data_IF_210664645100
#
_entry.id   IF_210664645100
#
_cell.length_a   1.000
_cell.length_b   1.000
_cell.length_c   1.000
_cell.angle_alpha   90.00
_cell.angle_beta   90.00
_cell.angle_gamma   90.00
#
_symmetry.space_group_name_H-M   'P 1'
#
loop_
_entity.id
_entity.type
_entity.pdbx_description
1 polymer ?
#
# COMPACT_ATOMS: atom_id res chain seq x y z
N UNK A 1 -17.64 -13.35 10.23
CA UNK A 1 -16.85 -13.79 11.25
C UNK A 1 -16.55 -12.09 11.78
N UNK A 2 -16.56 -12.22 13.22
CA UNK A 2 -16.21 -10.76 13.27
C UNK A 2 -14.84 -10.60 13.67
N UNK A 3 -14.62 -9.16 12.88
CA UNK A 3 -13.36 -9.08 12.54
C UNK A 3 -12.09 -9.34 13.76
N UNK A 4 -12.41 -9.22 14.89
CA UNK A 4 -11.41 -9.70 15.96
C UNK A 4 -11.35 -10.96 16.26
N UNK A 5 -11.83 -11.71 16.06
CA UNK A 5 -11.80 -13.14 15.76
C UNK A 5 -10.52 -13.49 14.43
N UNK A 6 -10.85 -12.86 13.30
CA UNK A 6 -10.09 -13.04 12.52
C UNK A 6 -8.58 -12.62 12.50
N UNK A 7 -8.61 -11.54 13.59
CA UNK A 7 -7.23 -11.21 13.97
C UNK A 7 -6.82 -12.13 14.85
N UNK A 8 -7.76 -12.23 15.80
CA UNK A 8 -6.92 -13.81 16.90
C UNK A 8 -6.36 -14.89 16.33
N UNK A 9 -6.91 -15.20 15.16
CA UNK A 9 -6.73 -16.82 14.21
C UNK A 9 -5.47 -16.28 13.51
N UNK A 10 -5.43 -14.67 12.89
CA UNK A 10 -3.96 -14.68 11.77
C UNK A 10 -2.92 -14.77 13.04
N UNK A 11 -2.89 -13.62 14.04
CA UNK A 11 -1.67 -13.92 15.38
C UNK A 11 -1.49 -15.29 15.96
N UNK A 12 -2.20 -15.77 15.79
CA UNK A 12 -1.67 -17.11 16.19
C UNK A 12 -1.49 -18.01 15.03
N UNK A 13 -1.83 -17.93 13.97
CA UNK A 13 -1.26 -18.59 12.72
C UNK A 13 0.08 -18.04 12.60
N UNK A 14 0.64 -16.91 12.81
CA UNK A 14 1.64 -15.94 12.56
C UNK A 14 2.93 -16.92 13.47
N UNK A 15 2.06 -16.37 15.03
CA UNK A 15 3.39 -17.02 15.91
C UNK A 15 3.67 -18.62 15.63
N UNK A 16 2.52 -19.18 15.50
CA UNK A 16 2.90 -20.71 14.69
C UNK A 16 4.04 -21.01 13.72
N UNK A 17 3.86 -20.48 12.66
CA UNK A 17 4.54 -20.59 11.63
C UNK A 17 5.96 -19.95 11.81
N UNK A 18 5.71 -19.02 12.61
CA UNK A 18 7.58 -18.04 12.99
C UNK A 18 8.49 -19.24 13.71
N UNK A 19 7.72 -19.88 14.34
CA UNK A 19 8.48 -21.07 15.36
C UNK A 19 8.54 -22.32 14.33
N UNK A 20 7.86 -22.68 13.68
CA UNK A 20 7.92 -24.30 13.02
C UNK A 20 8.51 -23.89 12.15
N UNK A 21 8.46 -23.23 11.13
CA UNK A 21 9.46 -22.75 9.86
C UNK A 21 10.11 -21.84 10.45
N UNK A 22 10.63 -21.08 10.95
CA UNK A 22 11.04 -19.35 11.19
C UNK A 22 10.54 -18.58 10.45
N UNK A 23 9.43 -18.43 9.83
CA UNK A 23 8.88 -17.11 9.50
C UNK A 23 7.62 -17.52 8.85
N UNK A 24 6.41 -16.76 8.73
CA UNK A 24 5.61 -16.58 8.04
C UNK A 24 5.18 -15.96 6.65
N UNK A 25 4.90 -16.08 5.66
CA UNK A 25 3.83 -15.07 4.61
C UNK A 25 2.47 -14.12 5.10
N UNK A 26 2.64 -13.59 5.54
CA UNK A 26 1.37 -12.31 5.50
C UNK A 26 1.37 -11.96 4.38
N UNK A 27 0.28 -12.35 3.44
CA UNK A 27 -0.40 -11.95 2.08
C UNK A 27 -1.99 -10.91 2.09
N UNK A 28 -1.54 -9.92 1.29
CA UNK A 28 -2.86 -8.47 1.21
C UNK A 28 -3.57 -9.63 -0.45
N UNK A 29 -4.68 -9.34 -0.60
CA UNK A 29 -5.22 -9.50 -1.83
C UNK A 29 -5.24 -7.87 -2.65
N UNK A 30 -5.01 -8.10 -3.33
CA UNK A 30 -5.16 -6.57 -4.52
C UNK A 30 -7.00 -5.98 -4.39
N UNK A 31 -6.95 -4.99 -4.42
CA UNK A 31 -8.41 -3.99 -4.15
C UNK A 31 -8.70 -3.01 -5.52
N UNK A 32 -9.06 -1.72 -5.37
CA UNK A 32 -9.22 -1.05 -6.58
C UNK A 32 -8.21 0.03 -6.12
N UNK A 33 -7.52 0.21 -4.97
CA UNK A 33 -6.77 1.29 -4.94
C UNK A 33 -5.43 1.04 -4.79
N UNK A 34 -4.72 -0.83 -4.09
CA UNK A 34 -3.83 -1.06 -4.07
C UNK A 34 -3.78 -2.32 -4.85
N UNK A 35 -2.48 -2.89 -5.57
CA UNK A 35 -2.65 -4.17 -5.89
C UNK A 35 -2.16 -4.86 -4.82
N UNK A 36 -1.86 -6.54 -4.80
CA UNK A 36 -1.71 -7.37 -4.18
C UNK A 36 -0.39 -7.43 -3.55
N UNK A 37 -0.22 -7.78 -2.25
CA UNK A 37 1.88 -7.81 -2.12
C UNK A 37 1.43 -8.69 -1.03
N UNK A 38 2.71 -9.03 -0.83
CA UNK A 38 2.87 -10.06 0.35
C UNK A 38 4.22 -9.85 1.00
N UNK A 39 4.11 -9.89 2.39
CA UNK A 39 5.85 -9.90 3.26
C UNK A 39 5.78 -10.76 4.14
N UNK A 40 7.17 -11.13 4.83
CA UNK A 40 7.79 -11.74 5.34
C UNK A 40 7.51 -11.73 7.20
N UNK A 41 7.47 -12.66 8.13
CA UNK A 41 7.52 -11.87 9.55
C UNK A 41 8.10 -13.12 10.15
N UNK A 42 9.74 -12.77 10.80
CA UNK A 42 10.45 -13.70 11.38
C UNK A 42 11.86 -14.07 11.33
N UNK A 43 12.23 -13.43 9.55
CA UNK A 43 13.35 -13.65 9.30
C UNK A 43 14.94 -12.80 9.85
N UNK A 44 13.77 -11.48 10.44
CA UNK A 44 14.16 -10.65 11.61
C UNK A 44 14.64 -11.73 12.85
N UNK A 45 13.88 -12.10 13.52
CA UNK A 45 13.51 -12.85 14.87
C UNK A 45 14.48 -14.15 14.55
N UNK A 46 14.79 -14.65 13.68
CA UNK A 46 15.17 -16.33 13.22
C UNK A 46 16.26 -16.12 12.89
N UNK A 47 16.86 -15.47 11.63
CA UNK A 47 18.16 -15.27 11.08
C UNK A 47 18.60 -13.84 11.01
N UNK A 48 17.98 -13.20 11.34
CA UNK A 48 18.87 -11.56 11.39
C UNK A 48 18.87 -10.73 9.99
N UNK A 49 18.18 -11.67 9.12
CA UNK A 49 17.96 -11.24 7.98
C UNK A 49 16.67 -9.97 7.88
N UNK A 50 16.61 -8.88 6.76
CA UNK A 50 15.73 -7.84 6.99
C UNK A 50 14.01 -8.81 6.32
N UNK A 51 13.03 -8.48 6.68
CA UNK A 51 11.96 -8.82 6.38
C UNK A 51 11.87 -8.30 4.52
N UNK A 52 11.17 -9.28 4.10
CA UNK A 52 11.02 -9.47 2.56
C UNK A 52 9.44 -8.85 1.99
N UNK A 53 9.46 -7.93 1.47
CA UNK A 53 8.34 -7.68 0.77
C UNK A 53 8.54 -7.66 -0.65
N UNK A 54 7.08 -8.19 -1.46
CA UNK A 54 7.32 -8.48 -3.25
C UNK A 54 5.35 -7.78 -3.11
N UNK A 55 5.14 -7.01 -4.30
CA UNK A 55 4.15 -6.55 -4.85
C UNK A 55 3.69 -7.31 -6.23
N UNK A 56 2.54 -6.34 -6.53
CA UNK A 56 2.22 -6.28 -7.91
C UNK A 56 2.15 -8.31 -8.78
N UNK A 57 1.73 -9.42 -7.78
CA UNK A 57 1.68 -10.60 -8.64
C UNK A 57 0.59 -11.32 -7.86
N UNK A 58 0.25 -12.24 -8.49
CA UNK A 58 -0.91 -13.24 -7.41
C UNK A 58 -0.76 -13.61 -6.32
N UNK A 59 -1.35 -14.01 -4.94
CA UNK A 59 -1.11 -14.28 -3.19
C UNK A 59 -0.25 -15.31 -3.68
N UNK A 60 -0.47 -16.34 -4.53
CA UNK A 60 -0.07 -17.40 -4.65
C UNK A 60 1.09 -17.75 -4.97
N UNK A 61 1.48 -16.69 -6.04
CA UNK A 61 2.82 -16.39 -6.84
C UNK A 61 3.71 -15.70 -5.89
N UNK A 62 3.37 -14.75 -5.15
CA UNK A 62 3.98 -13.99 -4.31
C UNK A 62 4.24 -14.85 -2.92
N UNK A 63 3.41 -15.47 -2.30
CA UNK A 63 4.14 -16.64 -1.54
C UNK A 63 5.00 -18.24 -1.53
N UNK A 64 5.11 -18.20 -2.81
CA UNK A 64 5.96 -19.08 -3.40
C UNK A 64 7.55 -18.50 -3.16
N UNK A 65 7.52 -16.90 -3.91
CA UNK A 65 8.64 -16.67 -4.06
C UNK A 65 9.25 -16.12 -2.79
N UNK A 66 8.21 -15.52 -1.63
CA UNK A 66 9.13 -15.54 0.00
C UNK A 66 9.58 -16.35 0.67
N UNK A 67 8.92 -17.63 0.10
CA UNK A 67 9.04 -19.31 1.09
C UNK A 67 10.52 -19.05 0.28
N UNK A 68 10.74 -19.24 -1.33
CA UNK A 68 11.91 -19.79 -1.71
C UNK A 68 13.13 -18.75 -1.49
N UNK A 69 12.43 -17.27 -0.77
CA UNK A 69 13.91 -16.60 -0.39
C UNK A 69 14.13 -16.59 0.82
N UNK A 70 12.96 -16.95 1.96
CA UNK A 70 13.22 -17.86 3.22
C UNK A 70 14.12 -19.11 3.26
N UNK A 71 14.10 -20.02 2.39
CA UNK A 71 14.85 -21.48 2.06
C UNK A 71 16.20 -20.80 2.00
N UNK A 72 16.31 -19.99 1.42
CA UNK A 72 17.59 -19.54 0.78
C UNK A 72 18.24 -18.72 1.87
N UNK A 73 17.95 -17.59 2.67
CA UNK A 73 18.71 -17.28 3.80
C UNK A 73 18.58 -18.32 4.65
N UNK A 74 17.91 -19.74 5.15
CA UNK A 74 17.48 -20.91 5.75
C UNK A 74 19.22 -21.28 5.57
N UNK A 75 19.31 -21.20 4.25
CA UNK A 75 20.31 -22.45 3.77
C UNK A 75 21.86 -21.84 4.11
N UNK A 76 21.73 -20.14 5.12
CA UNK A 76 23.00 -19.46 4.88
C UNK A 76 23.71 -18.60 4.21
N UNK A 77 22.85 -18.06 2.73
CA UNK A 77 22.96 -17.46 1.95
C UNK A 77 22.49 -16.30 2.15
N UNK A 78 23.35 -14.95 1.78
CA UNK A 78 23.15 -13.82 2.41
C UNK A 78 22.55 -13.22 0.90
N UNK A 79 21.44 -11.86 1.43
CA UNK A 79 20.60 -10.82 -0.20
C UNK A 79 21.70 -9.71 -0.13
N UNK A 80 22.19 -10.04 -1.37
CA UNK A 80 23.29 -8.64 -2.34
C UNK A 80 21.92 -7.72 -2.78
N UNK A 81 21.87 -6.41 -2.21
CA UNK A 81 20.77 -5.48 -2.42
C UNK A 81 21.38 -4.99 -4.22
N UNK A 82 20.29 -4.61 -4.92
CA UNK A 82 20.88 -3.92 -6.14
C UNK A 82 21.85 -4.64 -7.10
N UNK A 83 21.86 -6.25 -7.10
CA UNK A 83 22.18 -7.09 -8.21
C UNK A 83 21.51 -8.06 -8.53
N UNK A 84 21.36 -8.35 -9.77
CA UNK A 84 20.40 -9.42 -10.18
C UNK A 84 20.55 -10.49 -9.83
N UNK A 85 19.53 -11.32 -9.06
CA UNK A 85 19.42 -12.75 -8.62
C UNK A 85 18.77 -13.09 -9.30
N UNK A 86 18.91 -14.65 -10.04
CA UNK A 86 18.52 -15.33 -10.27
C UNK A 86 17.74 -16.92 -9.89
N UNK A 87 18.15 -17.05 -8.74
CA UNK A 87 17.65 -18.07 -7.93
C UNK A 87 17.16 -17.91 -7.37
N UNK A 88 16.05 -16.95 -7.11
CA UNK A 88 14.68 -17.34 -6.63
C UNK A 88 13.72 -17.21 -7.38
N UNK A 89 13.93 -16.63 -8.84
CA UNK A 89 13.12 -16.80 -10.01
C UNK A 89 13.41 -17.46 -10.85
N UNK A 90 12.92 -18.31 -10.91
CA UNK A 90 13.83 -19.52 -12.38
C UNK A 90 14.20 -19.06 -13.64
N UNK A 91 13.12 -18.18 -13.77
CA UNK A 91 12.83 -17.29 -15.19
C UNK A 91 13.39 -15.80 -15.35
N UNK A 92 13.48 -15.20 -14.29
CA UNK A 92 13.38 -13.82 -14.60
C UNK A 92 14.63 -13.18 -13.24
N UNK A 93 15.31 -12.16 -13.25
CA UNK A 93 16.40 -12.12 -12.31
C UNK A 93 15.22 -10.65 -11.32
N UNK A 94 15.96 -10.94 -9.90
CA UNK A 94 14.92 -10.41 -9.29
C UNK A 94 16.11 -9.25 -8.61
N UNK A 95 15.67 -7.86 -8.14
CA UNK A 95 16.61 -7.04 -7.83
C UNK A 95 16.01 -6.84 -6.18
N UNK A 96 16.64 -6.93 -5.03
CA UNK A 96 16.58 -6.64 -3.31
C UNK A 96 17.23 -5.13 -3.40
N UNK A 97 16.01 -4.22 -2.69
CA UNK A 97 16.33 -2.43 -2.81
C UNK A 97 15.78 -2.83 -0.90
N UNK A 98 16.53 -2.10 -0.65
CA UNK A 98 16.20 -1.38 0.60
C UNK A 98 15.10 -1.18 1.29
N UNK A 99 14.09 -1.48 2.14
CA UNK A 99 12.87 -0.27 2.39
C UNK A 99 13.17 0.95 2.95
N UNK A 100 12.75 2.26 2.85
CA UNK A 100 13.00 3.68 3.66
C UNK A 100 12.07 2.78 5.18
N UNK A 101 12.18 3.76 6.14
CA UNK A 101 11.95 3.50 7.55
C UNK A 101 10.33 3.48 7.43
N UNK A 102 10.15 4.75 7.00
CA UNK A 102 9.12 5.44 7.24
C UNK A 102 7.83 4.40 6.08
N UNK A 103 8.31 3.82 5.35
CA UNK A 103 7.39 2.91 4.06
C UNK A 103 6.97 2.01 4.76
N UNK A 104 8.01 1.32 6.31
CA UNK A 104 7.46 -0.07 7.18
C UNK A 104 6.07 0.42 7.81
N UNK A 105 6.06 1.34 7.81
CA UNK A 105 4.36 1.69 8.80
C UNK A 105 2.85 1.63 7.92
N UNK A 106 3.22 1.51 6.75
CA UNK A 106 1.84 1.26 5.54
C UNK A 106 1.85 0.32 4.96
N UNK A 107 2.29 -0.85 4.94
CA UNK A 107 2.48 -2.13 4.75
C UNK A 107 2.91 -2.95 5.48
N UNK A 108 3.29 -3.37 6.53
CA UNK A 108 3.75 -4.44 7.58
C UNK A 108 2.99 -4.62 8.79
N UNK A 109 1.97 -4.41 8.97
CA UNK A 109 0.45 -4.62 9.67
C UNK A 109 0.96 -5.63 10.90
N UNK A 110 0.90 -6.46 10.75
CA UNK A 110 1.00 -7.97 11.43
C UNK A 110 2.60 -7.90 11.57
N UNK A 111 3.34 -7.63 10.44
CA UNK A 111 4.76 -7.41 11.43
C UNK A 111 4.99 -6.50 12.00
N UNK A 112 4.31 -5.11 12.39
CA UNK A 112 4.97 -4.05 13.69
C UNK A 112 4.24 -4.33 14.47
N UNK A 113 2.81 -5.79 14.71
CA UNK A 113 2.55 -6.08 15.75
C UNK A 113 3.40 -7.06 16.03
N UNK A 114 4.14 -8.11 15.62
CA UNK A 114 4.63 -9.26 15.96
C UNK A 114 5.71 -9.14 16.60
N UNK A 115 6.04 -7.66 16.10
CA UNK A 115 7.50 -7.10 16.23
C UNK A 115 7.70 -6.33 17.92
N UNK A 116 6.47 -6.17 18.51
CA UNK A 116 5.94 -5.07 19.79
C UNK A 116 6.03 -3.80 19.20
N UNK A 117 5.98 -3.52 18.13
CA UNK A 117 6.23 -2.40 17.52
C UNK A 117 7.76 -1.79 17.59
N UNK A 118 8.58 -2.64 17.52
CA UNK A 118 9.89 -2.34 17.90
C UNK A 118 10.31 -2.54 16.11
N UNK A 119 11.46 -1.32 15.70
CA UNK A 119 12.07 -1.46 14.60
C UNK A 119 12.44 -2.94 14.08
N UNK A 120 12.30 -3.11 12.83
CA UNK A 120 12.94 -3.83 11.82
C UNK A 120 13.37 -3.45 10.63
N UNK A 121 14.53 -3.76 10.23
CA UNK A 121 15.03 -3.86 8.65
C UNK A 121 14.19 -4.59 7.87
N UNK A 122 13.84 -3.95 6.58
CA UNK A 122 12.96 -4.02 5.14
C UNK A 122 13.72 -4.34 4.32
N UNK A 123 13.75 -4.82 3.18
CA UNK A 123 13.91 -4.98 1.99
C UNK A 123 12.98 -5.67 0.90
N UNK A 124 12.75 -4.49 -0.11
CA UNK A 124 11.66 -4.93 -1.29
C UNK A 124 12.41 -5.96 -2.16
N UNK A 125 11.76 -7.23 -3.14
CA UNK A 125 11.96 -8.04 -4.12
C UNK A 125 11.19 -7.27 -5.23
N UNK A 126 12.32 -6.80 -6.05
CA UNK A 126 11.93 -5.99 -7.29
C UNK A 126 11.93 -7.14 -8.60
N UNK A 127 10.90 -7.55 -8.93
CA UNK A 127 10.57 -8.27 -10.20
C UNK A 127 10.82 -7.29 -11.98
N UNK A 128 11.81 -7.35 -12.65
CA UNK A 128 11.02 -6.87 -13.67
C UNK A 128 10.17 -7.38 -14.89
N UNK A 129 9.96 -6.41 -15.53
CA UNK A 129 8.69 -6.77 -16.98
C UNK A 129 8.85 -7.82 -18.08
N UNK A 130 8.32 -7.98 -18.91
CA UNK A 130 8.90 -9.53 -19.89
C UNK A 130 10.12 -9.58 -20.55
N UNK A 131 10.92 -8.27 -21.23
CA UNK A 131 12.04 -7.99 -21.72
C UNK A 131 12.87 -7.54 -20.72
N UNK A 132 12.91 -7.68 -19.59
CA UNK A 132 13.87 -7.85 -18.22
C UNK A 132 14.13 -6.48 -18.02
N UNK A 133 13.46 -5.57 -18.16
CA UNK A 133 13.59 -3.82 -18.20
C UNK A 133 12.98 -3.52 -16.21
N UNK A 134 13.54 -3.44 -14.97
CA UNK A 134 13.20 -2.72 -13.80
C UNK A 134 12.53 -1.39 -13.95
N UNK A 135 11.22 -1.47 -13.12
CA UNK A 135 10.68 -0.05 -12.75
C UNK A 135 11.44 1.44 -13.87
N UNK A 136 12.72 1.73 -12.84
CA UNK A 136 14.10 2.59 -13.16
C UNK A 136 14.68 2.46 -14.88
N UNK A 137 14.01 1.58 -15.53
CA UNK A 137 14.58 1.51 -16.65
C UNK A 137 13.25 2.27 -17.34
N UNK A 138 14.10 3.00 -18.79
CA UNK A 138 13.24 4.33 -19.76
C UNK A 138 12.29 3.57 -20.41
N UNK A 139 12.80 1.96 -20.88
CA UNK A 139 11.81 0.96 -21.73
C UNK A 139 10.88 -0.10 -20.49
N UNK A 140 10.70 0.45 -19.68
CA UNK A 140 9.90 -0.50 -18.56
C UNK A 140 8.36 -0.58 -19.29
N UNK A 141 7.84 -1.68 -18.94
CA UNK A 141 6.33 -1.42 -19.76
C UNK A 141 5.74 -0.76 -18.70
N UNK A 142 4.67 0.24 -19.44
CA UNK A 142 3.90 1.01 -18.46
C UNK A 142 2.59 0.11 -18.20
N UNK A 143 2.18 -0.75 -18.53
CA UNK A 143 1.33 -1.92 -17.60
C UNK A 143 1.40 -2.51 -16.64
N UNK A 144 2.42 -1.98 -16.12
CA UNK A 144 3.36 -2.58 -14.55
C UNK A 144 3.64 -1.41 -14.04
N UNK A 145 3.73 -0.13 -14.15
CA UNK A 145 3.77 1.21 -14.10
C UNK A 145 3.24 1.23 -12.14
N UNK A 146 2.54 0.96 -11.76
CA UNK A 146 1.77 1.00 -10.85
C UNK A 146 1.62 -0.66 -10.10
N UNK A 147 2.31 -1.51 -10.68
CA UNK A 147 2.09 -2.57 -10.21
C UNK A 147 3.37 -2.89 -8.77
N UNK A 148 4.70 -2.37 -8.38
CA UNK A 148 5.08 -2.36 -7.72
C UNK A 148 5.82 -0.37 -6.87
N UNK A 149 4.93 -0.17 -5.92
CA UNK A 149 5.88 1.24 -5.49
C UNK A 149 7.00 0.89 -4.63
N UNK A 150 8.05 1.98 -5.47
CA UNK A 150 9.38 2.00 -5.23
C UNK A 150 9.50 2.39 -3.44
N UNK A 151 9.95 1.46 -2.58
CA UNK A 151 9.89 1.78 -1.44
C UNK A 151 11.41 1.83 -0.50
N UNK A 152 12.38 2.23 -1.15
CA UNK A 152 13.57 2.66 -1.38
C UNK A 152 13.91 4.13 -1.35
N UNK A 153 13.00 5.05 -0.97
CA UNK A 153 12.83 6.62 -0.79
C UNK A 153 11.77 6.29 -0.10
N UNK A 154 11.60 8.02 0.37
CA UNK A 154 10.19 8.38 0.94
C UNK A 154 9.29 9.11 0.18
N UNK A 155 8.23 8.45 0.26
CA UNK A 155 7.22 8.70 -0.44
C UNK A 155 6.49 9.83 -0.57
N UNK A 156 6.48 11.30 -0.98
CA UNK A 156 5.47 12.02 -1.18
C UNK A 156 4.49 12.18 -1.77
N UNK A 157 4.59 11.11 -2.21
CA UNK A 157 2.87 10.42 -3.30
C UNK A 157 2.67 9.13 -3.28
N UNK A 158 2.00 8.36 -2.34
CA UNK A 158 1.45 7.30 -2.28
C UNK A 158 0.81 6.54 -2.78
N UNK A 159 0.28 6.92 -3.48
CA UNK A 159 -1.23 6.67 -4.67
C UNK A 159 -0.62 5.58 -5.95
N UNK A 160 -1.21 4.48 -6.35
CA UNK A 160 -0.62 3.50 -7.17
C UNK A 160 -1.57 4.04 -8.57
N UNK A 161 -1.66 5.30 -8.80
CA UNK A 161 -2.40 6.46 -9.91
C UNK A 161 -1.58 7.31 -10.23
N UNK A 162 -1.78 7.68 -11.86
CA UNK A 162 -0.82 8.82 -12.18
C UNK A 162 -1.08 10.20 -10.96
N UNK A 163 0.33 10.74 -11.27
CA UNK A 163 0.48 11.93 -10.38
C UNK A 163 -1.05 13.06 -10.58
N UNK A 164 -1.26 12.83 -12.36
CA UNK A 164 -2.28 14.09 -12.95
C UNK A 164 -3.64 13.60 -12.64
N UNK A 165 -4.25 11.76 -12.07
CA UNK A 165 -5.12 12.02 -11.94
C UNK A 165 -6.39 12.39 -11.16
N UNK A 166 -7.41 12.58 -12.02
CA UNK A 166 -8.71 14.41 -11.74
C UNK A 166 -8.71 13.98 -10.67
N UNK A 167 -9.17 15.17 -9.80
CA UNK A 167 -10.11 14.68 -8.41
C UNK A 167 -10.59 16.28 -8.26
N UNK A 168 -12.06 16.27 -8.21
CA UNK A 168 -12.93 16.67 -7.65
C UNK A 168 -12.96 17.59 -5.94
N UNK A 169 -12.46 18.81 -6.24
CA UNK A 169 -12.28 19.52 -4.99
C UNK A 169 -13.52 20.55 -4.10
N UNK A 170 -13.70 20.75 -3.17
CA UNK A 170 -14.41 22.08 -3.43
C UNK A 170 -13.16 23.49 -2.82
N UNK A 171 -13.87 24.29 -3.88
CA UNK A 171 -13.23 25.54 -4.30
C UNK A 171 -12.36 26.34 -3.20
N UNK A 172 -13.37 26.55 -2.29
CA UNK A 172 -12.70 27.05 -0.88
C UNK A 172 -11.53 26.28 -0.25
N UNK A 173 -11.11 25.12 -0.62
CA UNK A 173 -9.85 24.39 -0.44
C UNK A 173 -8.66 25.17 -0.73
N UNK A 174 -8.86 25.78 -2.19
CA UNK A 174 -7.53 26.26 -2.64
C UNK A 174 -7.75 28.06 -2.77
N UNK A 175 -8.98 28.17 -2.73
CA UNK A 175 -9.07 29.35 -2.32
C UNK A 175 -9.01 30.12 -1.54
N UNK A 176 -9.38 29.77 -0.02
CA UNK A 176 -9.56 29.90 1.11
C UNK A 176 -8.68 29.17 2.63
N UNK A 177 -8.53 28.24 1.37
CA UNK A 177 -7.26 27.08 2.48
C UNK A 177 -8.27 26.67 3.62
N UNK A 178 -9.39 26.15 3.11
CA UNK A 178 -10.63 25.72 4.28
C UNK A 178 -9.71 24.20 4.68
N UNK A 179 -10.50 23.68 5.41
CA UNK A 179 -9.23 21.93 5.60
C UNK A 179 -9.98 20.52 4.87
N UNK A 180 -9.25 20.00 4.17
CA UNK A 180 -10.32 18.66 3.66
C UNK A 180 -10.93 17.81 4.63
N UNK A 181 -12.43 17.48 5.09
CA UNK A 181 -12.38 16.87 5.96
C UNK A 181 -13.39 15.46 5.83
N UNK A 182 -13.65 15.25 4.74
CA UNK A 182 -14.42 14.35 3.92
C UNK A 182 -13.68 14.09 2.06
N UNK A 183 -13.52 12.57 1.97
CA UNK A 183 -13.25 12.47 0.75
C UNK A 183 -13.95 11.11 0.44
N UNK A 184 -14.18 11.11 -0.87
CA UNK A 184 -14.98 9.97 -1.37
C UNK A 184 -13.90 9.41 -2.33
N UNK A 185 -14.02 8.33 -2.39
CA UNK A 185 -13.45 7.56 -3.68
C UNK A 185 -14.77 6.63 -4.31
N UNK A 186 -14.93 7.53 -5.91
CA UNK A 186 -16.44 6.50 -5.81
C UNK A 186 -16.49 6.03 -7.00
N UNK A 187 -18.00 4.94 -6.53
CA UNK A 187 -17.15 3.40 -7.04
C UNK A 187 -17.69 3.01 -8.45
N UNK A 188 -18.14 3.76 -9.53
CA UNK A 188 -18.82 4.18 -10.61
C UNK A 188 -17.54 4.68 -12.21
N UNK A 189 -16.50 5.47 -11.61
CA UNK A 189 -15.98 6.16 -12.14
C UNK A 189 -14.47 6.57 -11.93
N UNK A 190 -14.16 5.58 -10.54
CA UNK A 190 -12.98 6.14 -9.73
C UNK A 190 -12.28 7.32 -9.33
N UNK A 191 -13.85 8.08 -9.69
CA UNK A 191 -13.12 9.56 -9.00
C UNK A 191 -12.69 9.84 -7.48
N UNK A 192 -11.83 10.90 -7.15
CA UNK A 192 -11.55 11.26 -5.58
C UNK A 192 -12.58 12.44 -6.08
N UNK A 193 -13.12 12.81 -4.48
CA UNK A 193 -13.97 14.03 -4.59
C UNK A 193 -12.91 14.51 -2.92
N UNK A 194 -12.94 15.76 -2.99
CA UNK A 194 -12.54 16.42 -1.79
C UNK A 194 -13.14 17.67 -1.29
N UNK A 195 -13.77 17.24 0.07
CA UNK A 195 -14.90 18.63 0.60
C UNK A 195 -14.60 18.97 2.11
N UNK A 196 -14.77 20.06 1.90
CA UNK A 196 -14.38 20.68 3.25
C UNK A 196 -15.98 20.57 4.10
N UNK A 197 -15.84 21.44 5.38
CA UNK A 197 -17.49 21.29 6.46
C UNK A 197 -17.63 20.63 6.61
N UNK A 198 -19.58 20.07 7.29
CA UNK A 198 -19.02 19.17 8.26
C UNK A 198 -20.23 18.29 7.08
N UNK A 199 -20.61 16.96 7.43
CA UNK A 199 -20.95 15.90 6.79
C UNK A 199 -22.84 16.42 6.80
N UNK A 200 -23.84 16.58 5.34
CA UNK A 200 -24.86 17.11 4.85
C UNK A 200 -24.83 18.68 4.68
N UNK A 201 -23.57 19.32 4.56
CA UNK A 201 -23.24 20.70 3.69
C UNK A 201 -22.99 20.43 2.50
N UNK A 202 -24.30 21.20 1.82
CA UNK A 202 -24.65 20.87 0.09
C UNK A 202 -23.61 21.93 -0.51
N UNK A 203 -22.45 20.82 -1.08
CA UNK A 203 -21.38 21.75 -1.74
C UNK A 203 -21.90 21.37 -3.00
N UNK A 204 -22.49 22.91 -3.78
CA UNK A 204 -22.88 22.61 -4.92
C UNK A 204 -22.06 22.50 -6.19
N UNK A 205 -22.30 21.88 -7.45
CA UNK A 205 -21.67 21.63 -8.52
C UNK A 205 -20.73 22.90 -8.75
N UNK A 206 -21.42 24.57 -8.68
CA UNK A 206 -20.57 25.79 -8.93
C UNK A 206 -19.32 26.08 -7.60
N UNK A 207 -19.79 25.30 -6.99
CA UNK A 207 -18.49 25.11 -5.63
C UNK A 207 -17.33 24.19 -5.87
N UNK A 208 -17.30 23.18 -7.00
CA UNK A 208 -16.23 22.38 -7.41
C UNK A 208 -15.46 22.50 -8.44
N UNK A 209 -14.35 22.23 -7.81
CA UNK A 209 -12.94 22.67 -9.17
C UNK A 209 -12.33 21.23 -9.32
N UNK A 210 -12.05 21.03 -10.42
CA UNK A 210 -11.39 20.12 -11.03
C UNK A 210 -9.77 20.49 -10.87
N UNK A 211 -8.88 19.44 -10.24
CA UNK A 211 -7.38 19.70 -10.09
C UNK A 211 -6.71 18.40 -10.30
N UNK A 212 -5.57 18.32 -10.16
CA UNK A 212 -4.64 16.93 -10.37
C UNK A 212 -4.73 16.23 -8.36
N UNK A 213 -4.33 14.96 -8.60
CA UNK A 213 -4.68 14.79 -7.08
C UNK A 213 -3.19 14.97 -6.72
N UNK A 214 -2.08 15.10 -7.12
CA UNK A 214 -1.50 15.27 -6.67
C UNK A 214 -0.89 16.83 -6.31
N UNK A 215 -2.30 17.82 -6.74
CA UNK A 215 -1.91 19.18 -6.61
C UNK A 215 -3.11 18.91 -4.72
N UNK A 216 -3.62 18.15 -4.92
CA UNK A 216 -4.37 17.98 -3.08
C UNK A 216 -3.63 17.56 -2.29
N UNK A 217 -2.80 16.30 -2.43
CA UNK A 217 -1.65 15.59 -1.44
C UNK A 217 -0.51 16.89 -1.33
N UNK A 218 -0.26 18.01 -2.43
CA UNK A 218 0.30 18.94 -2.19
C UNK A 218 -0.23 20.19 -1.01
N UNK A 219 -1.05 20.68 -1.36
CA UNK A 219 -2.17 21.03 -0.61
C UNK A 219 -2.16 20.65 0.79
N UNK A 220 -2.03 19.08 1.33
CA UNK A 220 -2.68 19.19 2.19
C UNK A 220 -1.93 17.08 2.20
N UNK A 221 -0.74 16.79 2.68
CA UNK A 221 0.21 16.19 2.75
C UNK A 221 -0.58 14.48 3.29
N UNK A 222 -1.27 15.01 4.26
CA UNK A 222 -2.00 13.85 5.41
C UNK A 222 -3.00 12.96 4.67
N UNK A 223 -3.39 13.26 3.14
CA UNK A 223 -4.12 12.39 2.03
C UNK A 223 -3.39 11.63 1.79
N UNK A 224 -2.02 11.41 1.90
CA UNK A 224 -1.42 10.15 1.74
C UNK A 224 -1.77 9.15 2.49
N UNK A 225 -2.24 9.84 3.72
CA UNK A 225 -3.04 8.23 4.75
C UNK A 225 -4.18 7.82 3.79
N UNK A 226 -4.27 7.79 2.82
CA UNK A 226 -5.69 6.88 2.21
C UNK A 226 -5.40 6.72 0.86
N UNK A 227 -4.24 6.61 0.55
CA UNK A 227 -3.70 5.97 -0.84
C UNK A 227 -4.13 4.56 -0.71
N UNK A 228 -4.41 3.89 0.47
CA UNK A 228 -5.32 2.96 0.21
C UNK A 228 -6.97 2.62 0.07
N UNK A 229 -7.25 3.64 0.38
CA UNK A 229 -8.53 3.35 0.44
C UNK A 229 -9.42 2.97 -0.94
N UNK A 230 -9.89 1.86 -1.08
CA UNK A 230 -11.19 1.71 -2.37
C UNK A 230 -12.14 2.53 -3.01
N UNK A 231 -12.43 2.13 -3.77
CA UNK A 231 -13.60 3.01 -4.60
C UNK A 231 -15.09 2.64 -3.68
N UNK A 232 -15.77 2.95 -3.66
CA UNK A 232 -17.18 3.07 -2.66
C UNK A 232 -17.46 3.41 -1.30
N UNK A 233 -16.14 3.80 -0.86
CA UNK A 233 -15.71 4.55 0.39
C UNK A 233 -15.95 5.88 0.54
N UNK A 234 -16.25 6.43 1.96
CA UNK A 234 -15.73 7.74 2.33
C UNK A 234 -14.99 7.49 3.16
N UNK A 235 -14.28 8.81 3.70
CA UNK A 235 -13.27 8.81 4.88
C UNK A 235 -13.89 10.45 5.19
N UNK A 236 -13.47 10.66 6.85
CA UNK A 236 -13.97 12.12 7.63
C UNK A 236 -12.85 12.25 8.13
N UNK A 237 -13.13 13.27 8.96
CA UNK A 237 -12.02 13.75 10.28
C UNK A 237 -11.88 15.35 10.09
N UNK A 238 -12.32 15.56 11.97
CA UNK A 238 -12.72 16.50 12.51
C UNK A 238 -11.34 17.38 12.32
N UNK A 239 -10.30 17.67 11.94
CA UNK A 239 -9.38 18.50 11.48
C UNK A 239 -8.40 17.53 10.93
N UNK A 240 -7.27 18.62 10.12
CA UNK A 240 -5.55 18.08 9.34
C UNK A 240 -5.01 17.51 10.64
N UNK A 241 -4.85 16.18 10.42
CA UNK A 241 -3.98 15.36 10.75
C UNK A 241 -4.65 14.85 11.98
N UNK A 242 -5.86 14.52 12.34
CA UNK A 242 -6.66 13.84 12.52
C UNK A 242 -6.93 12.99 12.07
N UNK A 243 -7.01 11.45 12.86
CA UNK A 243 -7.40 10.52 12.50
C UNK A 243 -8.75 9.96 11.57
N UNK A 244 -8.35 9.59 10.30
CA UNK A 244 -8.98 9.30 9.41
C UNK A 244 -10.22 8.12 9.71
N UNK A 245 -11.86 8.05 9.56
CA UNK A 245 -13.09 7.13 9.90
C UNK A 245 -13.31 6.93 8.34
N UNK A 246 -13.14 6.28 8.06
CA UNK A 246 -13.47 4.96 6.91
C UNK A 246 -14.84 4.40 6.75
N UNK A 247 -15.74 4.58 5.82
CA UNK A 247 -16.99 3.66 5.50
C UNK A 247 -17.36 3.67 4.50
N UNK A 248 -18.44 2.48 4.26
CA UNK A 248 -18.96 2.12 2.69
C UNK A 248 -19.86 3.24 2.44
N UNK A 249 -19.91 3.74 1.26
CA UNK A 249 -20.99 4.65 0.73
C UNK A 249 -22.40 3.92 0.94
N UNK A 250 -23.12 4.37 1.92
CA UNK A 250 -24.81 3.58 1.48
C UNK A 250 -25.03 4.44 0.60
N UNK A 251 -25.21 3.34 -0.38
CA UNK A 251 -26.61 3.61 -2.03
C UNK A 251 -27.57 3.97 -0.92
N UNK A 252 -28.31 5.26 -1.23
CA UNK A 252 -29.86 5.54 -0.85
C UNK A 252 -30.39 4.69 -1.58
N UNK A 253 -31.19 3.71 -1.13
CA UNK A 253 -32.08 3.04 -2.17
C UNK A 253 -32.95 4.14 -2.80
N UNK A 254 -33.07 4.62 -4.38
CA UNK A 254 -33.81 5.56 -4.55
C UNK A 254 -35.43 4.63 -4.55
N UNK A 255 -36.10 4.85 -3.69
CA UNK A 255 -37.27 4.79 -2.99
C UNK A 255 -38.03 5.53 -4.62
N UNK A 256 -38.46 4.82 -5.49
CA UNK A 256 -39.50 4.61 -7.26
C UNK A 256 -40.91 5.20 -6.26
#
# INVERSE_FOLDING_TARGET
MCHEEHDRQAEAQIKRDVKEYGWHVGAIEANTATPAFAYTIGLWENFKQPEIICFGLPTKTLHLILNDAGEWIRGGKTIELAVDNFDILEAVPVQFRQVEEENIADYFGYGRWFYDYKDFPAIQLIWPDRDKNYPWNENYDEQYEFAQPMLDRKLDFKFFEPRNTTAFVARQIFEESMPILRVFHDDDDGAWQFLTGELGELVTSDDIMIVCLEDVVKHDPTINELFNMPTGRVATREFVGAKWIREEIEEEEETE
#
